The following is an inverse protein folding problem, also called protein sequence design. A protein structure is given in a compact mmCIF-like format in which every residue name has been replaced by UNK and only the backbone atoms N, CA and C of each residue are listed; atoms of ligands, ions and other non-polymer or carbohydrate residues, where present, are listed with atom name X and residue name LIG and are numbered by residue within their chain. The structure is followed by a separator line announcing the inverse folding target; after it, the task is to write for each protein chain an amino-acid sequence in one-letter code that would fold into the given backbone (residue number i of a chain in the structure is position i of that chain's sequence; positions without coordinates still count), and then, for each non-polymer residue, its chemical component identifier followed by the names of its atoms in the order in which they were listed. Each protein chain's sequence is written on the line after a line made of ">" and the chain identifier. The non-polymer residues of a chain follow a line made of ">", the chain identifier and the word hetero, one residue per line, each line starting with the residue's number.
data_IF_653141348075
#
_entry.id   IF_653141348075
#
_cell.length_a   1.000
_cell.length_b   1.000
_cell.length_c   1.000
_cell.angle_alpha   90.00
_cell.angle_beta   90.00
_cell.angle_gamma   90.00
#
_symmetry.space_group_name_H-M   'P 1'
#
loop_
_entity.id
_entity.type
_entity.pdbx_description
1 polymer ?
#
# COMPACT_ATOMS: atom_id res chain seq x y z
N UNK A 1 20.97 36.65 -15.77
CA UNK A 1 21.63 35.44 -14.03
C UNK A 1 21.09 34.47 -14.26
N UNK A 2 21.48 33.27 -14.49
CA UNK A 2 20.85 32.01 -14.46
C UNK A 2 21.28 31.40 -13.05
N UNK A 3 20.68 31.36 -12.16
CA UNK A 3 21.05 30.43 -11.06
C UNK A 3 21.00 29.21 -11.11
N UNK A 4 22.50 28.69 -11.07
CA UNK A 4 22.47 27.27 -11.09
C UNK A 4 22.19 26.60 -9.72
N UNK A 5 20.97 26.02 -9.72
CA UNK A 5 21.18 25.73 -8.45
C UNK A 5 21.98 24.57 -7.59
N UNK A 6 21.87 24.29 -6.21
CA UNK A 6 23.01 23.71 -5.39
C UNK A 6 23.01 21.75 -5.89
N UNK A 7 24.19 21.97 -6.40
CA UNK A 7 24.21 20.24 -6.75
C UNK A 7 24.64 19.58 -5.44
N UNK A 8 23.10 19.47 -5.12
CA UNK A 8 23.05 19.06 -3.64
C UNK A 8 23.45 17.06 -3.36
N UNK A 9 24.44 16.62 -3.77
CA UNK A 9 25.01 15.38 -3.93
C UNK A 9 24.64 14.64 -2.66
N UNK A 10 23.35 13.10 -2.08
CA UNK A 10 23.85 12.68 -1.27
C UNK A 10 23.58 11.65 -0.95
N UNK A 11 24.71 10.62 -0.34
CA UNK A 11 24.96 9.06 -0.50
C UNK A 11 23.96 8.53 0.94
N UNK A 12 22.97 7.39 -0.05
CA UNK A 12 22.57 6.69 1.01
C UNK A 12 23.08 5.40 0.85
N UNK A 13 23.50 4.98 1.68
CA UNK A 13 24.07 3.21 2.24
C UNK A 13 22.65 2.71 2.60
N UNK A 14 22.16 1.73 1.96
CA UNK A 14 20.98 0.85 2.83
C UNK A 14 21.47 -0.61 3.32
N UNK A 15 21.33 -1.03 4.10
CA UNK A 15 21.61 -2.31 4.72
C UNK A 15 20.15 -2.80 4.19
N UNK A 16 20.20 -4.11 3.25
CA UNK A 16 18.80 -4.97 2.84
C UNK A 16 19.63 -6.88 3.63
N UNK A 17 18.18 -7.51 3.41
CA UNK A 17 18.89 -8.86 3.83
C UNK A 17 18.94 -9.29 2.08
N UNK A 18 19.49 -10.51 2.41
CA UNK A 18 20.08 -11.42 1.33
C UNK A 18 19.08 -11.68 0.54
N UNK A 19 17.82 -11.68 0.88
CA UNK A 19 16.55 -11.55 0.04
C UNK A 19 16.56 -10.45 -0.66
N UNK A 20 16.11 -9.72 -0.07
CA UNK A 20 15.78 -8.04 -0.72
C UNK A 20 17.21 -7.44 -1.46
N UNK A 21 17.88 -8.69 -1.93
CA UNK A 21 19.57 -7.45 -2.40
C UNK A 21 19.39 -8.59 -3.97
N UNK A 22 18.91 -9.96 -4.06
CA UNK A 22 18.53 -10.75 -4.82
C UNK A 22 17.46 -10.49 -5.67
N UNK A 23 16.00 -10.03 -4.79
CA UNK A 23 14.95 -9.51 -5.41
C UNK A 23 15.13 -8.21 -6.03
N UNK A 24 16.03 -6.95 -5.45
CA UNK A 24 16.30 -6.23 -6.38
C UNK A 24 17.74 -6.15 -7.42
N UNK A 25 18.28 -6.88 -7.76
CA UNK A 25 19.38 -7.43 -8.72
C UNK A 25 18.41 -7.62 -9.55
N UNK A 26 17.30 -8.78 -9.45
CA UNK A 26 16.54 -9.44 -10.46
C UNK A 26 15.25 -8.29 -11.28
N UNK A 27 14.66 -7.30 -10.24
CA UNK A 27 14.31 -6.16 -10.89
C UNK A 27 14.94 -5.61 -11.53
N UNK A 28 16.24 -4.69 -11.19
CA UNK A 28 16.69 -4.22 -11.68
C UNK A 28 17.33 -4.73 -13.76
N UNK A 29 17.33 -6.01 -13.30
CA UNK A 29 17.91 -6.67 -14.97
C UNK A 29 16.67 -6.87 -16.04
N UNK A 30 15.63 -7.18 -14.80
CA UNK A 30 14.20 -7.43 -15.44
C UNK A 30 13.78 -6.00 -16.51
N UNK A 31 14.61 -4.83 -15.72
CA UNK A 31 13.91 -3.50 -15.77
C UNK A 31 15.16 -3.07 -16.73
N UNK A 32 16.56 -3.71 -17.39
CA UNK A 32 17.39 -3.09 -18.21
C UNK A 32 18.55 -2.09 -17.30
N UNK A 33 18.31 -1.96 -16.37
CA UNK A 33 18.61 -0.45 -15.61
C UNK A 33 19.99 -1.69 -14.80
N UNK A 34 20.73 -0.60 -14.34
CA UNK A 34 22.02 -0.79 -12.96
C UNK A 34 20.92 -0.88 -11.60
N UNK A 35 21.43 -1.30 -10.64
CA UNK A 35 21.12 -1.38 -9.36
C UNK A 35 20.94 -0.12 -9.13
N UNK A 36 21.79 0.42 -8.86
CA UNK A 36 21.65 1.93 -8.44
C UNK A 36 20.47 2.75 -9.10
N UNK A 37 20.24 2.93 -10.14
CA UNK A 37 20.03 3.36 -11.19
C UNK A 37 18.03 3.01 -10.76
N UNK A 38 18.17 2.14 -10.82
CA UNK A 38 16.74 1.12 -10.65
C UNK A 38 16.29 1.73 -9.02
N UNK A 39 17.04 1.67 -7.85
CA UNK A 39 16.64 1.68 -6.82
C UNK A 39 16.26 3.09 -6.91
N UNK A 40 17.15 4.16 -7.04
CA UNK A 40 16.46 6.00 -7.28
C UNK A 40 15.28 6.23 -8.08
N UNK A 41 15.45 5.51 -9.30
CA UNK A 41 14.11 5.74 -10.07
C UNK A 41 12.88 5.07 -9.34
N UNK A 42 13.32 3.78 -8.68
CA UNK A 42 11.82 3.28 -7.38
C UNK A 42 11.03 4.00 -6.36
N UNK A 43 12.43 4.63 -5.79
CA UNK A 43 12.34 5.75 -5.09
C UNK A 43 11.83 6.56 -5.63
N UNK A 44 11.99 7.32 -6.53
CA UNK A 44 11.16 8.44 -6.89
C UNK A 44 9.79 8.38 -7.54
N UNK A 45 9.71 7.75 -8.16
CA UNK A 45 8.30 6.97 -8.31
C UNK A 45 7.57 6.79 -7.48
N UNK A 46 7.91 5.91 -6.51
CA UNK A 46 7.44 5.70 -5.21
C UNK A 46 6.91 7.10 -4.62
N UNK A 47 7.65 7.82 -4.33
CA UNK A 47 7.55 9.53 -3.92
C UNK A 47 6.47 9.99 -4.76
N UNK A 48 5.83 10.17 -6.30
CA UNK A 48 5.11 10.95 -6.68
C UNK A 48 4.42 10.40 -6.59
N UNK A 49 3.63 9.00 -6.87
CA UNK A 49 2.55 7.76 -6.74
C UNK A 49 1.89 8.54 -5.02
N UNK A 50 3.22 8.54 -4.00
CA UNK A 50 2.56 9.25 -3.17
C UNK A 50 2.24 10.65 -2.84
N UNK A 51 2.95 11.54 -3.36
CA UNK A 51 2.49 12.54 -3.46
C UNK A 51 1.46 13.12 -4.85
N UNK A 52 0.39 11.96 -5.12
CA UNK A 52 -0.27 12.09 -5.65
C UNK A 52 -0.27 12.97 -7.34
N UNK A 53 1.32 12.72 -7.67
CA UNK A 53 1.60 13.67 -8.87
C UNK A 53 1.78 12.69 -10.21
N UNK A 54 1.29 11.58 -10.02
CA UNK A 54 1.62 10.82 -11.22
C UNK A 54 0.31 10.87 -12.11
N UNK A 55 0.50 11.34 -13.28
CA UNK A 55 -0.46 11.68 -14.79
C UNK A 55 0.18 10.41 -15.15
N UNK A 56 -0.76 9.24 -15.07
CA UNK A 56 -1.02 7.47 -15.72
C UNK A 56 -0.28 8.04 -16.78
N UNK A 57 0.83 7.67 -17.09
CA UNK A 57 1.14 6.88 -18.24
C UNK A 57 0.66 5.52 -18.32
N UNK A 58 -0.33 5.22 -18.92
CA UNK A 58 -1.20 4.14 -19.32
C UNK A 58 -0.53 3.72 -20.25
N UNK A 59 0.67 3.33 -20.62
CA UNK A 59 1.29 2.51 -22.02
C UNK A 59 0.52 1.38 -22.28
N UNK A 60 -0.95 2.14 -23.28
CA UNK A 60 -1.30 0.76 -24.00
C UNK A 60 -0.75 0.32 -25.12
N UNK A 61 -0.09 -0.82 -24.79
CA UNK A 61 0.50 -2.16 -25.55
C UNK A 61 -1.64 -2.71 -26.19
N UNK A 62 -2.07 -2.03 -27.02
CA UNK A 62 -3.05 -3.06 -27.92
C UNK A 62 -2.82 -3.57 -28.04
N UNK A 63 -3.29 -5.00 -27.00
CA UNK A 63 -3.23 -6.56 -27.45
C UNK A 63 -4.66 -6.92 -27.84
N UNK A 64 -5.05 -7.01 -28.84
CA UNK A 64 -6.47 -7.35 -29.81
C UNK A 64 -6.48 -9.01 -28.74
N UNK A 65 -7.36 -9.24 -28.07
CA UNK A 65 -8.03 -10.63 -27.89
C UNK A 65 -9.14 -10.42 -27.11
N UNK A 66 -10.18 -10.72 -28.27
CA UNK A 66 -11.26 -11.07 -28.32
C UNK A 66 -11.37 -12.50 -27.19
N UNK A 67 -11.76 -12.32 -26.45
CA UNK A 67 -11.86 -13.56 -25.56
C UNK A 67 -13.43 -13.85 -24.79
N UNK A 68 -14.41 -14.62 -25.43
CA UNK A 68 -16.26 -14.76 -24.95
C UNK A 68 -16.14 -15.23 -23.67
N UNK A 69 -17.03 -14.75 -23.11
CA UNK A 69 -17.77 -14.78 -21.66
C UNK A 69 -18.13 -15.98 -21.21
N UNK A 70 -17.46 -16.59 -19.94
CA UNK A 70 -17.46 -17.81 -19.00
C UNK A 70 -18.29 -17.06 -17.59
N UNK A 71 -18.46 -17.66 -16.92
CA UNK A 71 -19.36 -17.28 -15.67
C UNK A 71 -18.09 -17.56 -14.60
N UNK A 72 -17.03 -17.06 -14.29
CA UNK A 72 -16.31 -17.40 -13.35
C UNK A 72 -17.10 -16.89 -11.80
N UNK A 73 -17.82 -17.26 -11.21
CA UNK A 73 -17.45 -17.21 -9.79
C UNK A 73 -16.23 -16.25 -9.01
N UNK A 74 -17.05 -15.10 -8.74
CA UNK A 74 -15.84 -14.25 -8.01
C UNK A 74 -15.41 -14.49 -6.71
N UNK A 75 -14.26 -15.08 -6.05
CA UNK A 75 -13.52 -15.33 -5.43
C UNK A 75 -13.12 -13.73 -5.09
N UNK A 76 -13.89 -12.25 -4.95
CA UNK A 76 -12.88 -11.37 -4.52
C UNK A 76 -12.00 -11.48 -3.32
N UNK A 77 -10.75 -11.57 -3.72
CA UNK A 77 -10.00 -11.38 -2.63
C UNK A 77 -10.02 -10.38 -2.01
N UNK A 78 -9.86 -10.32 -0.47
CA UNK A 78 -10.27 -8.89 0.45
C UNK A 78 -9.43 -8.04 0.42
N UNK A 79 -10.91 -7.10 0.13
CA UNK A 79 -10.26 -5.57 -1.14
C UNK A 79 -9.91 -4.81 0.69
N UNK A 80 -8.73 -4.70 0.92
CA UNK A 80 -7.78 -3.92 1.48
C UNK A 80 -7.36 -2.95 1.04
N UNK A 81 -7.78 -1.56 1.23
CA UNK A 81 -7.29 -0.78 0.54
C UNK A 81 -7.05 1.08 1.82
N UNK A 82 -5.84 1.42 1.36
CA UNK A 82 -5.73 2.45 2.66
C UNK A 82 -4.97 3.67 1.11
N UNK A 83 -5.66 4.93 2.41
CA UNK A 83 -4.79 6.46 1.58
C UNK A 83 -3.29 5.89 2.35
N UNK A 84 -2.30 6.73 1.38
CA UNK A 84 -1.15 7.20 1.72
C UNK A 84 -0.72 7.21 2.89
N UNK A 85 -1.40 8.34 3.94
CA UNK A 85 -1.12 9.15 5.60
C UNK A 85 -1.39 7.74 6.14
N UNK A 86 -2.39 6.99 5.85
CA UNK A 86 -3.11 6.15 6.66
C UNK A 86 -2.05 4.90 6.69
N UNK A 87 -1.58 4.11 5.12
CA UNK A 87 -0.72 3.33 5.43
C UNK A 87 0.63 3.59 5.98
N UNK A 88 1.09 4.88 5.97
CA UNK A 88 2.58 4.91 6.62
C UNK A 88 2.27 4.89 7.71
N UNK A 89 1.29 5.50 8.73
CA UNK A 89 1.28 5.31 9.94
C UNK A 89 0.31 4.01 10.42
N UNK A 90 -0.15 3.19 9.68
CA UNK A 90 -0.27 1.63 9.61
C UNK A 90 1.27 0.92 9.78
N UNK A 91 2.16 1.11 8.72
CA UNK A 91 3.36 0.53 8.94
C UNK A 91 4.38 0.93 10.11
N UNK A 92 4.10 2.24 10.68
CA UNK A 92 5.10 2.28 11.65
C UNK A 92 4.43 1.50 12.77
N UNK A 93 3.15 1.12 13.09
CA UNK A 93 3.01 0.22 14.12
C UNK A 93 3.52 -1.17 13.90
N UNK A 94 3.71 -1.52 15.45
CA UNK A 94 4.35 -3.67 15.08
C UNK A 94 3.54 -3.76 14.49
N UNK A 95 3.70 -5.06 14.18
CA UNK A 95 3.03 -6.44 13.68
C UNK A 95 1.88 -6.69 15.11
N UNK A 96 2.44 -6.80 16.16
CA UNK A 96 1.51 -7.43 17.03
C UNK A 96 0.04 -6.23 17.62
N UNK A 97 0.62 -5.41 17.34
CA UNK A 97 -0.07 -3.82 17.43
C UNK A 97 -1.17 -3.58 16.54
N UNK A 98 -0.58 -3.98 15.21
CA UNK A 98 -1.44 -4.72 13.87
C UNK A 98 -2.82 -5.31 14.29
N UNK A 99 -2.31 -6.51 14.59
CA UNK A 99 -3.00 -7.84 14.93
C UNK A 99 -4.36 -7.75 15.58
N UNK A 100 -4.02 -7.09 17.19
CA UNK A 100 -4.73 -6.30 18.21
C UNK A 100 -5.59 -5.56 17.91
N UNK A 101 -5.33 -4.51 16.98
CA UNK A 101 -6.49 -3.50 16.74
C UNK A 101 -7.18 -4.06 15.89
N UNK A 102 -7.22 -5.67 14.74
CA UNK A 102 -7.61 -5.84 13.91
C UNK A 102 -8.73 -7.15 14.56
N UNK A 103 -8.33 -7.40 15.30
CA UNK A 103 -9.01 -8.51 16.31
C UNK A 103 -9.86 -8.30 17.56
N UNK A 104 -9.70 -6.73 17.81
CA UNK A 104 -10.58 -6.37 18.79
C UNK A 104 -11.50 -5.00 18.61
N UNK A 105 -12.38 -5.35 17.64
CA UNK A 105 -13.27 -4.17 16.81
C UNK A 105 -14.45 -4.78 16.92
N UNK A 106 -15.39 -3.63 18.14
CA UNK A 106 -16.69 -3.57 18.68
C UNK A 106 -17.59 -3.65 17.47
N UNK A 107 -18.24 -4.67 17.59
CA UNK A 107 -19.84 -4.87 16.19
C UNK A 107 -20.81 -4.77 17.24
N UNK A 108 -21.75 -3.94 16.89
CA UNK A 108 -23.17 -3.42 17.67
C UNK A 108 -23.61 -4.68 17.82
N UNK A 109 -23.83 -5.99 16.53
CA UNK A 109 -24.96 -6.43 16.17
C UNK A 109 -24.32 -7.88 17.23
N UNK A 110 -23.25 -8.13 17.04
CA UNK A 110 -22.92 -9.06 17.75
C UNK A 110 -22.77 -9.07 19.41
N UNK A 111 -22.59 -7.65 19.71
CA UNK A 111 -22.41 -7.38 20.80
C UNK A 111 -21.11 -7.30 21.80
N UNK A 112 -20.31 -8.08 21.17
CA UNK A 112 -18.78 -8.22 21.59
C UNK A 112 -17.62 -7.68 20.51
N UNK A 113 -16.45 -7.90 20.66
CA UNK A 113 -14.90 -7.55 19.97
C UNK A 113 -14.70 -8.94 18.97
N UNK A 114 -14.85 -8.32 17.81
CA UNK A 114 -15.05 -9.12 16.69
C UNK A 114 -13.47 -8.82 15.91
N UNK A 115 -13.10 -9.75 15.07
CA UNK A 115 -12.43 -9.56 13.94
C UNK A 115 -12.93 -8.55 12.46
N UNK A 116 -12.35 -7.54 12.73
CA UNK A 116 -12.73 -7.03 10.96
C UNK A 116 -11.69 -7.61 10.06
N UNK A 117 -12.91 -7.30 8.96
CA UNK A 117 -11.97 -8.08 7.14
C UNK A 117 -12.91 -7.31 6.68
N UNK A 118 -12.32 -7.16 5.03
CA UNK A 118 -12.38 -6.81 3.68
C UNK A 118 -12.17 -5.00 4.36
N UNK A 119 -11.78 -4.52 5.03
CA UNK A 119 -11.43 -2.90 5.69
C UNK A 119 -10.71 -2.42 4.50
N UNK A 120 -10.93 -0.99 4.93
CA UNK A 120 -10.11 0.25 4.23
C UNK A 120 -9.97 0.89 5.33
N UNK A 121 -8.80 1.71 5.11
CA UNK A 121 -7.91 2.71 5.87
C UNK A 121 -7.77 4.06 5.54
N UNK A 122 -8.21 5.15 6.34
CA UNK A 122 -8.15 6.94 6.08
C UNK A 122 -7.54 7.33 7.48
N UNK A 123 -7.05 8.73 6.94
CA UNK A 123 -6.68 9.53 8.31
C UNK A 123 -8.16 10.53 8.32
N UNK A 124 -8.43 10.68 9.47
CA UNK A 124 -9.38 11.28 9.24
C UNK A 124 -9.77 12.40 10.78
N UNK A 125 -9.57 13.85 11.37
CA UNK A 125 -8.80 14.49 11.88
C UNK A 125 -7.63 14.40 12.57
N UNK A 126 -7.01 13.45 12.02
CA UNK A 126 -5.43 13.67 12.77
C UNK A 126 -5.57 12.00 13.02
N UNK A 127 -6.86 10.88 13.58
CA UNK A 127 -6.88 9.93 13.40
C UNK A 127 -6.94 8.62 12.10
N UNK A 128 -6.27 7.71 12.56
CA UNK A 128 -6.31 6.67 11.67
C UNK A 128 -7.64 5.95 11.59
N UNK A 129 -8.61 5.95 11.11
CA UNK A 129 -9.79 5.36 10.84
C UNK A 129 -9.73 4.13 10.14
N UNK A 130 -10.33 2.32 10.57
CA UNK A 130 -10.57 1.99 9.80
C UNK A 130 -12.28 1.16 9.63
N UNK A 131 -12.51 1.12 8.27
CA UNK A 131 -13.72 0.80 7.99
C UNK A 131 -13.99 -0.63 7.47
N UNK A 132 -14.51 -1.72 8.08
CA UNK A 132 -14.73 -2.91 7.12
C UNK A 132 -15.86 -3.66 7.98
N UNK A 133 -16.21 -5.22 7.91
CA UNK A 133 -17.31 -6.04 7.45
C UNK A 133 -16.51 -6.92 9.17
N UNK A 134 -17.38 -6.95 10.06
CA UNK A 134 -17.34 -7.84 11.50
C UNK A 134 -17.04 -9.44 10.51
N UNK A 135 -16.18 -10.24 10.71
CA UNK A 135 -15.86 -11.83 10.16
C UNK A 135 -17.13 -12.57 10.62
N UNK A 136 -18.11 -12.12 11.14
CA UNK A 136 -19.05 -13.25 11.89
C UNK A 136 -20.56 -12.84 10.96
N UNK A 137 -21.02 -11.91 11.71
CA UNK A 137 -22.41 -11.20 11.38
C UNK A 137 -22.22 -10.58 9.63
N UNK A 138 -21.04 -10.00 9.14
CA UNK A 138 -20.77 -9.36 8.06
C UNK A 138 -21.43 -8.02 7.83
N UNK A 139 -21.63 -7.62 9.07
CA UNK A 139 -21.88 -6.17 9.43
C UNK A 139 -20.75 -5.39 9.21
N UNK A 140 -21.68 -4.18 9.11
CA UNK A 140 -20.48 -2.71 9.15
C UNK A 140 -19.72 -2.43 10.65
N UNK A 141 -18.84 -2.17 10.60
CA UNK A 141 -18.01 -2.21 11.49
C UNK A 141 -16.66 -0.95 11.48
N UNK A 142 -16.64 -0.40 12.77
CA UNK A 142 -15.19 0.30 12.43
C UNK A 142 -14.28 0.81 13.56
N UNK A 143 -13.16 1.09 13.41
CA UNK A 143 -12.23 1.27 14.72
C UNK A 143 -11.39 2.46 14.72
N UNK A 144 -11.15 3.45 15.20
CA UNK A 144 -10.63 4.68 15.34
C UNK A 144 -9.14 4.46 16.20
N UNK A 145 -8.08 4.57 15.99
CA UNK A 145 -7.05 4.47 16.76
C UNK A 145 -6.24 6.07 16.75
N UNK A 146 -6.44 6.09 17.71
CA UNK A 146 -5.67 7.66 17.96
C UNK A 146 -4.57 8.16 17.93
N UNK A 147 -4.04 8.98 17.64
CA UNK A 147 -2.61 9.61 17.67
C UNK A 147 -1.50 9.31 18.68
#
# INVERSE_FOLDING_TARGET
>A
MTQTAPDSTIRLALRMTREQHELLLQAATAAGMSVPDFAIESIVRSAHRLMGTESGVQTTHRFDQSVSAGPAGQHSAPRTSFTKPALMRWQSMSEARRRLLLSNVWCSRCRHEVTITDFSAAIKDGDLLLVGRCAECRGDVARVVES
#
